data_IF_543972969248
#
_entry.id   IF_543972969248
#
_cell.length_a   1.000
_cell.length_b   1.000
_cell.length_c   1.000
_cell.angle_alpha   90.00
_cell.angle_beta   90.00
_cell.angle_gamma   90.00
#
_symmetry.space_group_name_H-M   'P 1'
#
loop_
_entity.id
_entity.type
_entity.pdbx_description
1 polymer ?
#
# COMPACT_ATOMS: atom_id res chain seq x y z
N UNK A 1 12.36 3.06 -30.84
CA UNK A 1 11.83 3.33 -29.84
C UNK A 1 10.63 2.75 -28.81
N UNK A 2 9.81 1.67 -29.77
CA UNK A 2 8.75 1.17 -29.00
C UNK A 2 10.01 0.07 -28.07
N UNK A 3 10.81 -0.41 -28.22
CA UNK A 3 11.47 -1.59 -27.22
C UNK A 3 11.95 -0.87 -26.20
N UNK A 4 12.54 0.66 -25.79
CA UNK A 4 12.78 1.35 -25.00
C UNK A 4 12.11 1.70 -24.05
N UNK A 5 10.76 1.86 -24.55
CA UNK A 5 9.51 2.73 -23.33
C UNK A 5 8.75 0.92 -22.81
N UNK A 6 8.61 -0.15 -23.31
CA UNK A 6 9.06 -1.68 -22.88
C UNK A 6 9.43 -1.51 -21.80
N UNK A 7 10.91 -1.81 -22.01
CA UNK A 7 12.03 -1.75 -20.79
C UNK A 7 11.55 -1.18 -20.06
N UNK A 8 11.18 0.44 -19.82
CA UNK A 8 10.83 1.12 -18.88
C UNK A 8 9.61 0.87 -18.25
N UNK A 9 8.65 0.40 -18.90
CA UNK A 9 7.76 0.03 -18.12
C UNK A 9 7.82 -0.92 -17.29
N UNK A 10 8.68 -1.71 -17.17
CA UNK A 10 8.78 -3.21 -16.96
C UNK A 10 9.54 -3.15 -15.46
N UNK A 11 10.45 -2.24 -15.95
CA UNK A 11 11.49 -1.58 -14.50
C UNK A 11 10.59 -0.90 -13.45
N UNK A 12 9.78 0.21 -14.45
CA UNK A 12 8.68 0.77 -13.09
C UNK A 12 7.66 -0.02 -12.30
N UNK A 13 7.34 -1.27 -13.20
CA UNK A 13 6.32 -2.27 -12.49
C UNK A 13 7.29 -2.83 -11.24
N UNK A 14 8.40 -3.35 -11.66
CA UNK A 14 9.49 -4.49 -10.59
C UNK A 14 9.59 -3.13 -9.42
N UNK A 15 10.10 -1.98 -9.62
CA UNK A 15 10.01 -1.07 -8.52
C UNK A 15 8.72 -0.96 -7.91
N UNK A 16 7.32 -1.11 -8.33
CA UNK A 16 6.35 -1.13 -7.70
C UNK A 16 6.19 -2.41 -6.76
N UNK A 17 6.76 -3.19 -7.13
CA UNK A 17 5.99 -4.68 -6.59
C UNK A 17 7.59 -4.54 -6.02
N UNK A 18 8.56 -4.65 -5.71
CA UNK A 18 9.39 -4.66 -5.02
C UNK A 18 9.28 -3.59 -3.23
N UNK A 19 8.62 -2.59 -3.82
CA UNK A 19 8.67 -1.43 -2.75
C UNK A 19 7.23 -2.25 -1.79
N UNK A 20 6.16 -2.40 -2.67
CA UNK A 20 5.04 -2.94 -2.22
C UNK A 20 5.01 -4.40 -1.36
N UNK A 21 5.40 -5.47 -1.90
CA UNK A 21 6.08 -6.79 -1.27
C UNK A 21 6.95 -6.37 0.22
N UNK A 22 8.01 -5.71 -0.01
CA UNK A 22 8.86 -5.58 0.95
C UNK A 22 7.95 -4.62 1.94
N UNK A 23 7.07 -3.59 2.07
CA UNK A 23 6.28 -3.29 2.68
C UNK A 23 5.57 -4.26 3.12
N UNK A 24 5.01 -5.04 2.51
CA UNK A 24 3.54 -6.05 3.31
C UNK A 24 4.67 -7.15 4.54
N UNK A 25 6.00 -7.61 3.47
CA UNK A 25 6.38 -8.28 4.45
C UNK A 25 6.85 -7.31 5.77
N UNK A 26 7.18 -6.58 6.06
CA UNK A 26 7.51 -5.50 6.86
C UNK A 26 6.42 -5.59 7.89
N UNK A 27 5.10 -5.73 7.63
CA UNK A 27 3.77 -5.39 7.93
C UNK A 27 3.56 -6.48 9.02
N UNK A 28 3.74 -7.60 8.33
CA UNK A 28 3.96 -9.00 8.80
C UNK A 28 4.62 -9.15 10.01
N UNK A 29 6.35 -9.02 9.53
CA UNK A 29 7.11 -8.64 10.36
C UNK A 29 6.32 -7.62 11.64
N UNK A 30 6.56 -6.94 11.44
CA UNK A 30 6.12 -6.04 12.69
C UNK A 30 5.05 -6.09 13.41
N UNK A 31 3.90 -7.24 13.10
CA UNK A 31 2.95 -7.89 14.18
C UNK A 31 3.41 -8.77 14.62
N UNK A 32 4.14 -9.72 13.75
CA UNK A 32 5.14 -11.00 14.62
C UNK A 32 6.00 -10.42 15.84
N UNK A 33 6.82 -9.05 15.61
CA UNK A 33 7.31 -8.69 16.52
C UNK A 33 6.56 -8.16 17.68
N UNK A 34 4.94 -7.43 17.51
CA UNK A 34 3.92 -6.96 18.02
C UNK A 34 3.49 -8.00 19.31
N UNK A 35 3.07 -9.11 18.25
CA UNK A 35 2.63 -10.09 19.03
C UNK A 35 3.64 -11.52 19.92
N UNK A 36 4.96 -11.23 20.35
CA UNK A 36 5.66 -11.73 20.63
C UNK A 36 6.31 -11.00 22.06
N UNK A 37 5.90 -9.46 21.94
CA UNK A 37 5.65 -8.73 23.57
C UNK A 37 4.24 -8.85 24.37
N UNK A 38 3.41 -9.23 23.38
CA UNK A 38 2.15 -9.95 23.76
C UNK A 38 1.94 -11.08 24.43
N UNK A 39 2.49 -11.89 24.48
CA UNK A 39 2.61 -13.11 25.52
C UNK A 39 2.65 -13.26 26.66
N UNK A 40 2.74 -12.08 27.33
CA UNK A 40 2.62 -11.96 28.91
C UNK A 40 1.02 -11.22 29.08
N UNK A 41 -0.30 -13.12 28.51
CA UNK A 41 -1.31 -12.71 29.17
C UNK A 41 -1.99 -12.50 30.28
N UNK A 42 -2.10 -11.62 30.97
CA UNK A 42 -2.80 -12.18 32.54
C UNK A 42 -4.72 -11.73 32.29
N UNK A 43 -5.34 -12.73 32.75
CA UNK A 43 -6.94 -12.87 32.84
C UNK A 43 -7.57 -12.43 31.35
N UNK A 44 -7.81 -11.12 31.33
CA UNK A 44 -8.44 -10.73 30.01
C UNK A 44 -8.00 -9.18 29.74
N UNK A 45 -6.83 -8.86 29.82
CA UNK A 45 -6.12 -7.73 29.60
C UNK A 45 -4.65 -7.71 28.74
N UNK A 46 -4.90 -7.05 27.94
CA UNK A 46 -3.79 -7.24 27.06
C UNK A 46 -2.65 -6.43 27.56
N UNK A 47 -1.87 -6.16 28.19
CA UNK A 47 -1.22 -4.86 28.80
C UNK A 47 -0.06 -5.36 27.32
N UNK A 48 0.03 -4.28 26.52
CA UNK A 48 0.39 -3.97 25.45
C UNK A 48 2.02 -3.62 25.61
N UNK A 49 3.14 -4.27 26.01
CA UNK A 49 4.36 -3.53 26.10
C UNK A 49 4.92 -3.18 24.89
N UNK A 50 5.38 -1.69 24.32
CA UNK A 50 5.72 -1.55 22.90
C UNK A 50 6.73 -2.32 22.51
N UNK A 51 6.90 -2.35 21.75
CA UNK A 51 7.92 -3.47 20.67
C UNK A 51 8.52 -2.51 20.17
N UNK A 52 9.65 -1.70 20.39
CA UNK A 52 9.90 -0.46 19.40
C UNK A 52 10.85 -1.36 17.66
N UNK A 53 11.23 -2.47 17.51
CA UNK A 53 11.07 -3.22 16.41
C UNK A 53 9.58 -3.06 15.64
N UNK A 54 8.83 -3.30 16.39
CA UNK A 54 7.19 -3.12 15.76
C UNK A 54 7.07 -2.02 15.12
N UNK A 55 7.34 -1.16 15.77
CA UNK A 55 7.52 0.59 15.44
C UNK A 55 7.81 0.70 13.95
N UNK A 56 9.26 0.60 14.35
CA UNK A 56 9.95 1.02 13.05
C UNK A 56 9.78 -0.03 11.96
N UNK A 57 9.46 -1.34 11.94
CA UNK A 57 8.81 -2.18 10.88
C UNK A 57 8.07 -1.51 10.54
N UNK A 58 6.48 -1.36 11.10
CA UNK A 58 5.48 -1.08 10.75
C UNK A 58 5.75 0.69 10.13
N UNK A 59 6.07 2.04 10.63
CA UNK A 59 6.70 2.68 10.11
C UNK A 59 7.42 2.70 8.95
N UNK A 60 8.39 1.72 8.90
CA UNK A 60 8.87 1.74 7.42
C UNK A 60 8.32 1.01 6.38
N UNK A 61 7.35 0.37 6.71
CA UNK A 61 5.99 -0.37 5.90
C UNK A 61 5.43 0.54 5.00
N UNK A 62 4.89 1.48 6.07
CA UNK A 62 4.13 3.00 5.64
C UNK A 62 4.51 3.88 4.51
N UNK A 63 6.21 3.85 5.03
CA UNK A 63 6.82 4.91 4.02
C UNK A 63 7.04 4.56 2.67
N UNK A 64 7.29 2.61 2.85
CA UNK A 64 7.50 2.11 1.37
C UNK A 64 6.39 1.98 0.73
N UNK A 65 4.90 2.02 1.35
CA UNK A 65 3.85 2.02 0.60
C UNK A 65 3.11 3.16 -0.24
N UNK A 66 3.42 4.31 0.50
CA UNK A 66 3.50 6.10 0.03
C UNK A 66 4.80 6.05 -1.19
N UNK A 67 6.20 5.55 -0.98
CA UNK A 67 6.87 5.30 -2.15
C UNK A 67 6.25 4.80 -3.33
N UNK A 68 5.99 3.44 -3.43
CA UNK A 68 5.16 3.07 -4.21
C UNK A 68 3.88 3.54 -4.98
N UNK A 69 3.64 4.07 -4.53
CA UNK A 69 2.51 4.63 -4.81
C UNK A 69 2.62 6.50 -5.24
N UNK A 70 3.75 6.76 -4.84
CA UNK A 70 4.12 7.73 -5.81
C UNK A 70 5.00 7.60 -6.79
N UNK A 71 5.32 6.56 -6.67
CA UNK A 71 6.38 6.51 -7.97
C UNK A 71 5.29 5.88 -9.26
N UNK A 72 4.07 5.19 -8.78
CA UNK A 72 3.37 5.23 -9.74
C UNK A 72 2.51 5.99 -10.40
N UNK A 73 2.23 7.25 -9.74
CA UNK A 73 1.68 8.41 -9.99
C UNK A 73 2.55 9.44 -11.08
N UNK A 74 3.73 9.38 -10.50
CA UNK A 74 4.58 10.52 -11.31
C UNK A 74 5.15 10.00 -12.56
N UNK A 75 4.77 8.07 -12.76
CA UNK A 75 5.48 8.23 -13.49
C UNK A 75 3.93 7.75 -14.59
N UNK A 76 3.13 7.23 -14.46
CA UNK A 76 1.51 6.69 -15.24
C UNK A 76 0.88 7.71 -15.34
N UNK A 77 1.62 9.02 -15.12
CA UNK A 77 0.64 10.13 -15.45
C UNK A 77 -0.42 10.66 -14.77
N UNK A 78 -1.16 11.58 -15.04
CA UNK A 78 -2.51 12.45 -14.41
C UNK A 78 -3.44 11.50 -15.58
N UNK A 79 -4.10 10.59 -14.87
CA UNK A 79 -5.31 10.07 -15.73
C UNK A 79 -6.59 10.65 -15.41
N UNK A 80 -6.56 12.07 -15.24
CA UNK A 80 -7.73 12.86 -15.34
C UNK A 80 -8.79 12.79 -16.22
N UNK A 81 -10.29 12.33 -15.89
CA UNK A 81 -11.16 12.43 -16.50
C UNK A 81 -12.31 13.84 -16.53
N UNK A 82 -12.28 14.68 -16.55
CA UNK A 82 -12.96 15.60 -15.91
C UNK A 82 -14.69 15.62 -16.14
N UNK A 83 -14.68 14.60 -17.17
CA UNK A 83 -16.45 14.81 -18.20
C UNK A 83 -17.13 13.83 -17.89
N UNK A 84 -18.02 13.49 -17.08
CA UNK A 84 -18.93 11.66 -17.59
C UNK A 84 -19.15 11.60 -19.04
N UNK A 85 -18.94 12.41 -19.91
CA UNK A 85 -19.39 12.14 -21.17
C UNK A 85 -17.75 11.93 -21.83
N UNK A 86 -17.04 12.49 -21.26
CA UNK A 86 -15.27 11.92 -21.54
C UNK A 86 -15.17 10.48 -20.57
N UNK A 87 -15.86 10.13 -19.62
CA UNK A 87 -15.06 8.49 -19.08
C UNK A 87 -16.26 7.68 -20.40
N UNK A 88 -17.93 8.37 -20.81
CA UNK A 88 -18.48 7.52 -21.71
C UNK A 88 -18.01 7.21 -22.70
N UNK A 89 -17.31 8.02 -23.63
CA UNK A 89 -16.62 8.15 -24.91
C UNK A 89 -15.29 6.96 -24.66
N UNK A 90 -14.58 7.24 -23.66
CA UNK A 90 -13.18 6.64 -23.54
C UNK A 90 -12.99 5.67 -24.11
N UNK A 91 -11.86 4.50 -24.33
CA UNK A 91 -10.92 2.97 -24.75
C UNK A 91 -11.49 2.80 -22.84
N UNK A 92 -11.55 1.26 -23.69
CA UNK A 92 -11.76 0.45 -22.32
C UNK A 92 -10.61 0.83 -21.38
N UNK A 93 -9.10 0.46 -22.06
CA UNK A 93 -8.21 0.68 -21.17
C UNK A 93 -7.92 1.95 -20.52
N UNK A 94 -8.29 3.42 -20.67
CA UNK A 94 -8.98 4.71 -20.39
C UNK A 94 -9.73 4.72 -18.90
N UNK A 95 -11.23 4.10 -19.43
CA UNK A 95 -11.25 3.10 -18.28
C UNK A 95 -11.34 2.56 -16.95
N UNK A 96 -10.24 1.49 -17.86
CA UNK A 96 -9.75 0.81 -16.35
C UNK A 96 -8.88 1.25 -15.44
N UNK A 97 -7.89 2.22 -16.08
CA UNK A 97 -7.12 2.99 -16.11
C UNK A 97 -7.43 4.00 -14.74
N UNK A 98 -8.84 4.56 -15.01
CA UNK A 98 -9.35 5.50 -13.98
C UNK A 98 -9.96 4.92 -13.06
N UNK A 99 -10.64 3.63 -12.72
CA UNK A 99 -11.12 2.59 -12.03
C UNK A 99 -9.62 2.26 -10.90
N UNK A 100 -8.89 1.70 -11.58
CA UNK A 100 -7.36 1.46 -10.53
C UNK A 100 -7.26 2.48 -9.76
N UNK A 101 -7.04 3.52 -11.01
CA UNK A 101 -6.08 4.65 -9.58
C UNK A 101 -7.00 5.07 -8.85
N UNK A 102 -8.63 5.14 -8.71
CA UNK A 102 -9.36 5.24 -7.72
C UNK A 102 -9.13 4.27 -6.61
N UNK A 103 -9.39 2.73 -6.93
CA UNK A 103 -9.19 1.30 -6.13
C UNK A 103 -7.52 1.34 -5.69
N UNK A 104 -6.54 2.35 -6.42
CA UNK A 104 -5.32 2.13 -5.69
C UNK A 104 -5.08 3.46 -4.04
N UNK A 105 -5.55 4.17 -4.56
CA UNK A 105 -6.39 5.63 -3.74
C UNK A 105 -6.70 4.89 -2.00
N UNK A 106 -7.95 3.87 -2.16
CA UNK A 106 -8.93 3.86 -1.69
C UNK A 106 -7.41 2.15 -0.35
N UNK A 107 -6.88 1.34 -1.66
CA UNK A 107 -6.03 0.65 -0.70
C UNK A 107 -4.70 1.62 -0.31
N UNK A 108 -4.22 2.47 -0.77
CA UNK A 108 -3.40 3.38 -0.13
C UNK A 108 -4.41 4.04 1.42
N UNK A 109 -5.37 4.42 1.26
CA UNK A 109 -5.07 5.00 2.58
C UNK A 109 -5.99 3.80 3.51
N UNK A 110 -6.40 3.18 3.38
CA UNK A 110 -6.84 2.20 4.34
C UNK A 110 -5.32 1.23 4.88
N UNK A 111 -4.55 1.02 3.70
CA UNK A 111 -3.24 0.30 4.16
C UNK A 111 -2.47 1.13 4.98
N UNK A 112 -1.85 2.60 4.92
CA UNK A 112 -1.40 3.41 5.59
C UNK A 112 -1.67 3.58 6.84
N UNK A 113 -3.31 3.90 6.91
CA UNK A 113 -3.77 4.20 8.16
C UNK A 113 -3.63 3.04 9.12
N UNK A 114 -3.94 1.61 8.89
CA UNK A 114 -3.81 0.40 9.47
C UNK A 114 -2.51 0.40 9.89
N UNK A 115 -1.35 0.54 9.02
CA UNK A 115 0.14 0.60 9.22
C UNK A 115 0.46 1.48 10.03
N UNK A 116 0.26 3.12 10.00
CA UNK A 116 0.11 3.81 11.00
C UNK A 116 -0.10 3.57 12.38
N UNK A 117 -1.59 3.28 11.99
CA UNK A 117 -2.53 2.80 13.48
C UNK A 117 -1.73 2.29 14.44
N UNK A 118 -1.21 0.58 13.62
CA UNK A 118 -0.52 -0.35 13.89
C UNK A 118 0.98 0.11 14.84
N UNK A 119 1.78 0.87 13.89
CA UNK A 119 2.94 1.39 14.22
C UNK A 119 2.85 2.16 15.66
N UNK A 120 1.89 3.38 15.64
CA UNK A 120 1.72 4.23 16.74
C UNK A 120 1.66 3.91 17.79
N UNK A 121 0.49 2.70 17.74
CA UNK A 121 0.08 2.18 19.32
C UNK A 121 1.86 1.25 19.69
N UNK A 122 2.78 1.25 19.24
CA UNK A 122 3.86 0.67 19.70
C UNK A 122 4.99 2.24 19.53
N UNK A 123 4.71 2.93 19.48
CA UNK A 123 5.80 3.76 19.54
C UNK A 123 6.25 4.39 21.29
N UNK A 124 5.39 4.30 22.32
CA UNK A 124 5.14 4.74 23.74
C UNK A 124 5.79 3.74 24.37
N UNK A 125 6.60 3.72 25.55
CA UNK A 125 7.37 1.98 26.36
C UNK A 125 6.27 2.36 27.36
N UNK A 126 5.39 3.11 27.27
CA UNK A 126 4.33 2.91 28.68
C UNK A 126 3.42 1.57 28.30
N UNK A 127 3.11 0.62 29.64
CA UNK A 127 2.40 -0.41 29.43
C UNK A 127 0.99 0.56 28.95
N UNK A 128 0.31 0.01 27.80
CA UNK A 128 -1.40 0.24 27.51
C UNK A 128 -1.86 -1.02 27.58
N UNK A 129 -3.04 -1.38 29.12
CA UNK A 129 -3.49 -2.50 29.22
C UNK A 129 -4.94 -1.46 28.36
N UNK A 130 -5.27 -2.62 27.51
CA UNK A 130 -6.44 -2.51 26.29
C UNK A 130 -7.10 -3.19 26.37
N UNK A 131 -8.49 -3.64 26.15
CA UNK A 131 -9.26 -4.57 25.00
C UNK A 131 -8.62 -5.23 24.31
N UNK A 132 -7.92 -6.27 23.74
CA UNK A 132 -7.80 -6.93 23.03
C UNK A 132 -7.34 -6.13 21.26
N UNK A 133 -6.99 -5.45 20.72
CA UNK A 133 -7.38 -5.04 19.81
C UNK A 133 -6.63 -5.56 18.67
N UNK A 134 -7.18 -5.77 17.33
CA UNK A 134 -6.88 -6.94 16.27
C UNK A 134 -5.59 -6.21 14.96
N UNK A 135 -5.11 -7.18 14.28
CA UNK A 135 -4.26 -6.99 14.13
C UNK A 135 -4.13 -6.33 12.61
N UNK A 136 -3.88 -4.87 13.34
CA UNK A 136 -3.80 -3.73 12.07
C UNK A 136 -2.64 -3.56 11.81
N UNK A 137 -1.36 -4.21 11.79
CA UNK A 137 0.11 -3.91 10.89
C UNK A 137 0.05 -5.26 10.19
N UNK A 138 -1.07 -6.75 10.64
CA UNK A 138 -0.64 -7.18 9.22
C UNK A 138 -1.66 -7.32 8.47
N UNK A 139 -3.09 -6.87 8.79
CA UNK A 139 -3.86 -6.36 8.04
C UNK A 139 -4.06 -5.21 7.28
N UNK A 140 -2.72 -4.25 7.46
CA UNK A 140 -2.22 -3.09 6.72
C UNK A 140 -0.93 -3.83 5.66
N UNK A 141 -0.31 -4.74 6.10
CA UNK A 141 0.61 -5.67 5.20
C UNK A 141 0.01 -6.13 4.50
N UNK A 142 -1.66 -7.20 4.63
CA UNK A 142 -1.73 -7.93 3.28
C UNK A 142 -2.17 -6.58 2.07
N UNK A 143 -2.78 -5.86 2.85
CA UNK A 143 -3.45 -3.99 1.69
C UNK A 143 -2.04 -3.85 1.04
N UNK A 144 -1.27 -3.91 1.44
CA UNK A 144 0.50 -3.66 0.36
C UNK A 144 0.66 -4.72 -0.57
N UNK A 145 0.14 -5.80 -0.42
CA UNK A 145 0.13 -6.84 -1.45
C UNK A 145 -1.17 -6.28 -2.52
N UNK A 146 -2.48 -6.22 -2.44
CA UNK A 146 -3.41 -5.86 -3.11
C UNK A 146 -2.90 -4.16 -3.91
N UNK A 147 -2.26 -3.18 -2.94
CA UNK A 147 -1.97 -2.36 -3.42
C UNK A 147 -0.89 -2.45 -4.53
N UNK A 148 0.17 -3.51 -4.69
CA UNK A 148 0.88 -3.99 -5.28
C UNK A 148 -0.05 -4.04 -7.12
N UNK A 149 -0.82 -5.09 -6.93
CA UNK A 149 -1.65 -5.23 -7.94
C UNK A 149 -2.18 -4.86 -8.79
N UNK A 150 -3.09 -4.02 -7.99
CA UNK A 150 -3.98 -2.68 -8.49
C UNK A 150 -3.23 -1.68 -8.71
N UNK A 151 -2.27 -1.43 -8.18
CA UNK A 151 -1.16 -0.05 -8.67
C UNK A 151 -0.27 -0.61 -10.24
N UNK A 152 0.22 -1.98 -10.62
CA UNK A 152 0.86 -2.57 -11.38
C UNK A 152 -0.10 -2.81 -12.63
N UNK A 153 -1.39 -2.65 -12.08
CA UNK A 153 -2.50 -2.67 -13.38
C UNK A 153 -2.86 -1.20 -13.81
N UNK A 154 -3.24 -0.66 -12.63
CA UNK A 154 -3.07 1.01 -13.16
C UNK A 154 -2.03 1.45 -14.14
N UNK A 155 -1.12 1.29 -13.87
CA UNK A 155 0.70 1.50 -14.35
C UNK A 155 0.53 1.16 -15.76
N UNK A 156 0.12 -0.33 -15.94
CA UNK A 156 0.55 -0.93 -16.79
C UNK A 156 -1.39 -0.36 -18.25
N UNK A 157 -2.68 -0.49 -17.62
CA UNK A 157 -3.24 0.23 -18.62
C UNK A 157 -3.39 1.64 -18.91
N UNK A 158 -2.82 2.67 -17.71
CA UNK A 158 -2.63 3.93 -17.94
C UNK A 158 -1.22 3.99 -19.63
N UNK A 159 -0.27 2.98 -19.47
CA UNK A 159 0.57 3.47 -20.21
C UNK A 159 0.37 2.86 -21.89
N UNK A 160 -0.94 1.81 -21.55
CA UNK A 160 -1.48 1.38 -22.53
C UNK A 160 -2.14 2.04 -23.35
N UNK A 161 -3.54 2.95 -22.41
CA UNK A 161 -4.22 3.94 -22.95
C UNK A 161 -3.36 5.33 -23.69
N UNK A 162 -2.21 5.41 -23.38
CA UNK A 162 -1.46 6.40 -23.66
C UNK A 162 -0.80 6.02 -25.00
N UNK A 163 -0.70 5.25 -25.60
CA UNK A 163 -0.41 4.53 -27.14
C UNK A 163 -2.09 4.63 -27.78
N UNK A 164 -2.86 4.27 -27.46
CA UNK A 164 -4.44 4.61 -27.89
C UNK A 164 -4.63 5.89 -28.35
N UNK A 165 -4.08 6.70 -28.92
CA UNK A 165 -4.28 7.65 -29.38
C UNK A 165 -5.53 7.76 -29.97
N UNK A 166 -7.00 8.98 -30.42
CA UNK A 166 -7.92 9.33 -31.67
C UNK A 166 -7.26 9.22 -32.55
#
# INVERSE_FOLDING_TARGET
MARATIGAAILVCVVILALDVTAGILGLQAQIAQNKVKKVRVLFIECEQSSSKAYQLGLAAAVLLVAAHAVANFLGGCACICSQMEFIRASINRKLAATLIVLSWLALIAGFSLLLAGAMRNSSPQRKCSLAQGQTLSLGGILCFVHAGVTVAYYVTANAAAYELP
#
